data_IF_283375368831
#
_entry.id   IF_283375368831
#
_cell.length_a   1.000
_cell.length_b   1.000
_cell.length_c   1.000
_cell.angle_alpha   90.00
_cell.angle_beta   90.00
_cell.angle_gamma   90.00
#
_symmetry.space_group_name_H-M   'P 1'
#
loop_
_entity.id
_entity.type
_entity.pdbx_description
1 polymer ?
#
# COMPACT_ATOMS: atom_id res chain seq x y z
N UNK A 1 -15.77 11.87 -0.90
CA UNK A 1 -15.34 11.67 -2.14
C UNK A 1 -16.18 10.84 -2.91
N UNK A 2 -17.20 11.71 -3.68
CA UNK A 2 -18.44 11.35 -4.88
C UNK A 2 -17.55 10.17 -6.05
N UNK A 3 -18.25 8.97 -5.66
CA UNK A 3 -17.77 7.98 -6.93
C UNK A 3 -18.95 7.18 -7.26
N UNK A 4 -19.05 7.29 -8.68
CA UNK A 4 -19.70 6.46 -9.66
C UNK A 4 -19.34 5.17 -10.06
N UNK A 5 -20.43 4.32 -10.05
CA UNK A 5 -19.91 2.67 -10.70
C UNK A 5 -20.31 2.73 -11.87
N UNK A 6 -19.08 2.74 -12.68
CA UNK A 6 -19.22 2.33 -13.99
C UNK A 6 -19.47 0.51 -14.80
N UNK A 7 -20.10 0.36 -15.30
CA UNK A 7 -20.12 -0.89 -15.83
C UNK A 7 -19.92 -0.89 -17.37
N UNK A 8 -18.95 -1.45 -17.82
CA UNK A 8 -18.97 -2.21 -19.64
C UNK A 8 -19.76 -3.25 -19.44
N UNK A 9 -19.53 -3.27 -21.31
CA UNK A 9 -20.21 -4.42 -21.68
C UNK A 9 -19.80 -5.72 -21.87
N UNK A 10 -18.50 -6.04 -21.14
CA UNK A 10 -17.99 -7.05 -20.74
C UNK A 10 -18.31 -7.54 -19.10
N UNK A 11 -19.59 -6.78 -18.41
CA UNK A 11 -19.64 -6.58 -16.67
C UNK A 11 -19.07 -6.13 -16.08
N UNK A 12 -17.18 -5.83 -16.47
CA UNK A 12 -16.42 -5.21 -15.58
C UNK A 12 -16.94 -4.64 -14.52
N UNK A 13 -16.79 -3.95 -13.60
CA UNK A 13 -17.37 -2.65 -12.61
C UNK A 13 -16.43 -1.91 -12.36
N UNK A 14 -16.28 -0.68 -12.22
CA UNK A 14 -15.26 0.21 -11.95
C UNK A 14 -15.78 1.39 -10.74
N UNK A 15 -15.22 2.09 -10.35
CA UNK A 15 -15.56 2.80 -9.00
C UNK A 15 -14.49 3.98 -9.72
N UNK A 16 -15.43 5.27 -10.39
CA UNK A 16 -14.74 6.40 -11.00
C UNK A 16 -15.68 7.50 -10.18
N UNK A 17 -14.13 8.56 -10.08
CA UNK A 17 -14.04 9.97 -9.95
C UNK A 17 -15.99 10.65 -9.70
N UNK A 18 -16.56 11.49 -9.77
CA UNK A 18 -17.65 12.37 -10.24
C UNK A 18 -17.44 13.50 -11.35
N UNK A 19 -16.38 13.89 -10.36
CA UNK A 19 -15.67 15.41 -10.86
C UNK A 19 -14.09 15.00 -11.57
N UNK A 20 -14.34 16.62 -12.37
CA UNK A 20 -13.25 16.75 -13.30
C UNK A 20 -12.64 18.03 -13.21
N UNK A 21 -11.42 18.08 -12.67
CA UNK A 21 -10.74 17.07 -12.35
C UNK A 21 -10.92 16.84 -11.26
N UNK A 22 -10.69 15.74 -10.82
CA UNK A 22 -11.06 14.52 -9.35
C UNK A 22 -10.49 15.15 -8.45
N UNK A 23 -10.94 15.38 -6.99
CA UNK A 23 -10.34 15.83 -5.54
C UNK A 23 -9.31 14.78 -5.66
N UNK A 24 -8.23 14.86 -4.53
CA UNK A 24 -7.63 13.88 -4.22
C UNK A 24 -8.42 12.90 -3.35
N UNK A 25 -8.84 13.35 -2.34
CA UNK A 25 -10.21 12.03 -1.75
C UNK A 25 -10.75 11.09 -2.70
N UNK A 26 -11.32 11.62 -3.91
CA UNK A 26 -12.04 10.47 -4.79
C UNK A 26 -10.68 9.92 -5.64
N UNK A 27 -9.63 10.44 -6.14
CA UNK A 27 -8.81 10.03 -6.78
C UNK A 27 -7.88 8.61 -5.66
N UNK A 28 -7.74 8.43 -4.30
CA UNK A 28 -7.23 7.70 -3.48
C UNK A 28 -8.32 6.43 -2.97
N UNK A 29 -9.86 6.70 -3.13
CA UNK A 29 -10.76 6.01 -3.17
C UNK A 29 -10.97 5.27 -4.06
N UNK A 30 -10.58 5.65 -5.32
CA UNK A 30 -10.87 5.09 -6.41
C UNK A 30 -9.87 4.22 -6.34
N UNK A 31 -8.57 4.47 -6.25
CA UNK A 31 -7.21 3.58 -6.56
C UNK A 31 -7.34 2.37 -5.24
N UNK A 32 -7.71 2.66 -3.73
CA UNK A 32 -7.79 1.72 -3.30
C UNK A 32 -9.01 0.58 -3.92
N UNK A 33 -10.00 1.19 -4.61
CA UNK A 33 -11.29 0.04 -4.98
C UNK A 33 -10.88 -0.65 -6.32
N UNK A 34 -9.51 -0.09 -7.03
CA UNK A 34 -9.28 -0.55 -7.82
C UNK A 34 -8.21 -2.38 -7.11
N UNK A 35 -7.62 -1.80 -6.69
CA UNK A 35 -6.81 -2.48 -5.41
C UNK A 35 -6.97 -3.39 -4.80
N UNK A 36 -8.29 -3.28 -4.41
CA UNK A 36 -9.29 -4.21 -3.81
C UNK A 36 -9.52 -5.24 -4.82
N UNK A 37 -10.37 -4.59 -6.32
CA UNK A 37 -10.90 -5.67 -6.92
C UNK A 37 -9.33 -6.89 -7.36
N UNK A 38 -8.56 -5.93 -7.73
CA UNK A 38 -7.52 -6.74 -8.17
C UNK A 38 -6.37 -7.84 -7.40
N UNK A 39 -6.92 -7.52 -5.93
CA UNK A 39 -6.69 -8.26 -5.13
C UNK A 39 -4.92 -7.85 -4.45
N UNK A 40 -4.51 -6.62 -5.02
CA UNK A 40 -3.40 -6.14 -4.99
C UNK A 40 -2.89 -5.32 -3.67
N UNK A 41 -4.62 -5.20 -3.10
CA UNK A 41 -4.47 -4.10 -1.50
C UNK A 41 -4.22 -4.12 -0.48
N UNK A 42 -3.37 -5.80 -0.41
CA UNK A 42 -2.78 -6.29 0.71
C UNK A 42 -1.06 -5.89 0.52
N UNK A 43 -0.93 -5.57 -0.63
CA UNK A 43 0.43 -4.98 -0.92
C UNK A 43 0.80 -3.75 -0.31
N UNK A 44 -0.39 -2.74 0.05
CA UNK A 44 -0.43 -1.58 0.99
C UNK A 44 0.37 -2.12 2.07
N UNK A 45 1.19 -1.80 3.02
CA UNK A 45 1.82 -1.96 3.96
C UNK A 45 2.14 -1.08 5.23
N UNK A 46 1.67 -1.08 6.21
CA UNK A 46 2.81 -0.66 7.27
C UNK A 46 4.08 -0.78 7.60
N UNK A 47 5.25 -0.14 7.70
CA UNK A 47 6.83 -0.49 8.69
C UNK A 47 6.51 -1.07 9.59
N UNK A 48 7.34 -2.67 9.91
CA UNK A 48 7.17 -3.36 10.50
C UNK A 48 7.49 -2.96 11.71
N UNK A 49 8.88 -1.65 12.05
CA UNK A 49 10.00 -0.72 12.69
C UNK A 49 8.72 -0.16 13.62
N UNK A 50 8.74 -0.65 14.81
CA UNK A 50 7.63 -0.10 16.09
C UNK A 50 8.11 1.45 15.61
N UNK A 51 9.46 2.29 15.52
CA UNK A 51 9.82 3.58 15.41
C UNK A 51 9.43 4.41 14.09
N UNK A 52 8.61 3.69 12.92
CA UNK A 52 8.53 3.55 11.84
C UNK A 52 7.19 4.09 11.45
N UNK A 53 6.65 5.18 10.83
CA UNK A 53 5.46 5.40 10.64
C UNK A 53 4.80 5.09 9.31
N UNK A 54 5.98 4.34 8.46
CA UNK A 54 5.99 4.92 6.78
C UNK A 54 4.54 3.45 6.57
N UNK A 55 4.03 4.02 5.41
CA UNK A 55 3.15 2.96 4.65
C UNK A 55 4.11 2.91 3.64
N UNK A 56 4.06 2.08 2.80
CA UNK A 56 4.78 1.45 1.53
C UNK A 56 4.35 0.39 0.61
N UNK A 57 4.31 0.40 -0.92
CA UNK A 57 3.81 -0.74 -1.76
C UNK A 57 4.85 -1.83 -1.51
N UNK A 58 4.58 -3.31 -1.45
CA UNK A 58 5.44 -4.42 -1.16
C UNK A 58 5.56 -4.57 -3.10
N UNK A 59 6.23 -4.06 -3.50
CA UNK A 59 6.99 -4.77 -5.16
C UNK A 59 7.58 -5.87 -5.26
N UNK A 60 8.09 -6.44 -3.80
CA UNK A 60 8.50 -7.71 -3.49
C UNK A 60 7.94 -9.00 -4.45
N UNK A 61 8.91 -9.88 -5.33
CA UNK A 61 8.05 -10.85 -5.98
C UNK A 61 6.99 -11.59 -5.06
N UNK A 62 7.33 -11.91 -3.59
CA UNK A 62 6.96 -12.92 -2.89
C UNK A 62 5.60 -12.44 -1.76
N UNK A 63 5.70 -10.61 -2.02
CA UNK A 63 4.87 -10.24 -0.89
C UNK A 63 5.02 -10.29 0.19
N UNK A 64 6.39 -10.23 0.77
CA UNK A 64 7.10 -10.65 1.87
C UNK A 64 7.96 -9.42 2.54
N UNK A 65 7.82 -8.79 1.96
CA UNK A 65 8.42 -7.41 2.85
C UNK A 65 8.37 -7.01 4.10
N UNK A 66 9.07 -6.72 4.86
CA UNK A 66 8.61 -6.19 6.33
C UNK A 66 8.63 -4.78 6.23
N UNK A 67 9.25 -4.35 5.88
CA UNK A 67 10.68 -3.01 6.01
C UNK A 67 10.38 -2.37 5.01
N UNK A 68 9.81 -0.75 5.08
CA UNK A 68 9.63 0.30 4.11
C UNK A 68 11.23 0.45 3.20
N UNK A 69 12.45 -0.01 3.57
CA UNK A 69 13.51 0.52 3.21
C UNK A 69 14.12 -0.47 3.86
N UNK A 70 15.16 -1.55 3.47
CA UNK A 70 15.87 -2.40 3.41
C UNK A 70 16.97 -1.70 3.40
N UNK A 71 17.90 -0.70 3.12
CA UNK A 71 18.87 0.09 3.62
C UNK A 71 18.38 0.93 4.78
N UNK A 72 17.77 1.06 5.28
CA UNK A 72 17.10 2.25 6.28
C UNK A 72 16.28 1.13 7.61
N UNK A 73 15.42 0.93 7.44
CA UNK A 73 14.07 0.13 8.78
C UNK A 73 15.04 -1.18 8.73
N UNK A 74 15.55 -1.96 7.56
CA UNK A 74 16.12 -3.28 7.27
C UNK A 74 17.15 -3.69 8.66
N UNK A 75 18.47 -2.53 8.00
CA UNK A 75 19.42 -2.15 8.37
C UNK A 75 19.15 -2.16 9.95
N UNK A 76 18.86 -1.08 10.20
CA UNK A 76 18.06 -0.82 11.66
C UNK A 76 17.80 -2.28 12.45
N UNK A 77 16.70 -2.71 12.07
CA UNK A 77 16.19 -4.12 13.01
C UNK A 77 17.33 -5.13 13.03
N UNK A 78 18.08 -5.28 12.12
CA UNK A 78 19.59 -5.93 11.71
C UNK A 78 20.28 -5.67 13.42
N UNK A 79 20.72 -4.16 13.07
CA UNK A 79 21.50 -3.61 14.40
C UNK A 79 21.22 -3.85 15.93
N UNK A 80 19.97 -3.57 15.82
CA UNK A 80 19.26 -3.96 17.08
C UNK A 80 19.48 -5.39 17.55
N UNK A 81 19.02 -6.36 16.79
CA UNK A 81 19.54 -7.76 16.76
C UNK A 81 20.77 -8.16 17.37
N UNK A 82 21.61 -7.94 16.27
CA UNK A 82 23.51 -7.84 16.41
C UNK A 82 23.57 -7.09 18.05
N UNK A 83 23.00 -5.98 18.64
CA UNK A 83 23.47 -5.14 19.72
C UNK A 83 22.55 -6.06 21.31
N UNK A 84 21.75 -6.92 21.11
CA UNK A 84 21.02 -7.48 21.55
C UNK A 84 21.54 -8.80 21.91
N UNK A 85 22.60 -9.44 21.53
CA UNK A 85 22.91 -10.87 21.54
C UNK A 85 24.52 -10.95 21.66
N UNK A 86 25.11 -9.87 21.76
CA UNK A 86 26.48 -8.80 22.31
C UNK A 86 26.70 -8.37 23.38
N UNK A 87 25.52 -7.78 23.91
CA UNK A 87 25.66 -7.08 25.33
C UNK A 87 25.06 -8.55 26.11
#
# INVERSE_FOLDING_TARGET
APLRVTVDAAGGAALCPVEEPPGLTARIAAAVAAASADGTWARLKACEAADCHWAYYDRSPAGRRRWCSMSVCGARAKMRTYRARRG
#
